data_IF_308053058927
#
_entry.id   IF_308053058927
#
_cell.length_a   1.000
_cell.length_b   1.000
_cell.length_c   1.000
_cell.angle_alpha   90.00
_cell.angle_beta   90.00
_cell.angle_gamma   90.00
#
_symmetry.space_group_name_H-M   'P 1'
#
loop_
_entity.id
_entity.type
_entity.pdbx_description
1 polymer ?
#
# COMPACT_ATOMS: atom_id res chain seq x y z
N UNK A 1 -5.76 -4.95 10.34
CA UNK A 1 -4.91 -3.82 9.81
C UNK A 1 -5.47 -2.97 9.11
N UNK A 2 -5.72 -1.94 9.33
CA UNK A 2 -6.14 -0.56 8.98
C UNK A 2 -5.44 0.17 7.94
N UNK A 3 -5.65 0.95 7.15
CA UNK A 3 -5.43 1.97 6.62
C UNK A 3 -5.83 3.32 6.36
N UNK A 4 -5.24 4.03 6.57
CA UNK A 4 -6.38 5.79 6.86
C UNK A 4 -5.77 6.49 5.92
N UNK A 5 -7.02 7.29 5.65
CA UNK A 5 -6.60 8.28 4.39
C UNK A 5 -7.76 9.50 4.91
N UNK A 6 -6.81 10.42 5.52
CA UNK A 6 -7.05 11.74 5.78
C UNK A 6 -6.69 12.88 4.60
N UNK A 7 -7.18 13.72 4.43
CA UNK A 7 -7.10 14.77 3.48
C UNK A 7 -6.42 14.34 1.94
N UNK A 8 -5.22 13.99 1.53
CA UNK A 8 -4.16 14.35 0.82
C UNK A 8 -3.27 12.75 0.90
N UNK A 9 -3.52 12.82 2.41
CA UNK A 9 -2.44 11.28 2.80
C UNK A 9 -3.01 10.06 3.15
N UNK A 10 -2.59 8.99 2.85
CA UNK A 10 -2.65 7.76 3.15
C UNK A 10 -1.65 7.23 4.07
N UNK A 11 -2.13 7.12 4.84
CA UNK A 11 -1.39 5.98 5.63
C UNK A 11 -1.32 4.60 5.66
N UNK A 12 -0.64 3.80 5.41
CA UNK A 12 -0.33 2.35 5.60
C UNK A 12 0.64 1.15 6.28
N UNK A 13 0.75 0.13 6.41
CA UNK A 13 1.61 -0.27 6.98
C UNK A 13 2.86 -0.59 6.00
N UNK A 14 4.19 -0.38 6.43
CA UNK A 14 4.94 -1.43 5.45
C UNK A 14 5.38 -3.20 5.25
N UNK A 15 4.66 -3.48 5.95
CA UNK A 15 4.29 -4.91 6.12
C UNK A 15 3.67 -5.62 4.37
N UNK A 16 2.74 -4.63 3.97
CA UNK A 16 2.04 -4.65 2.68
C UNK A 16 3.12 -4.41 1.79
N UNK A 17 2.60 -5.52 1.00
CA UNK A 17 3.50 -5.28 -0.74
C UNK A 17 2.61 -4.60 -1.42
N UNK A 18 2.92 -3.18 -1.35
CA UNK A 18 2.74 -2.22 -2.39
C UNK A 18 3.80 -1.64 -3.05
N UNK A 19 2.75 -1.14 -4.40
CA UNK A 19 3.75 -0.03 -5.27
C UNK A 19 3.40 0.98 -5.56
N UNK A 20 4.21 2.23 -4.86
CA UNK A 20 3.15 3.72 -5.04
C UNK A 20 3.98 4.72 -5.95
N UNK A 21 3.18 5.50 -6.30
CA UNK A 21 3.98 7.20 -6.96
C UNK A 21 2.89 8.43 -5.65
N UNK A 22 4.28 8.93 -5.58
CA UNK A 22 3.90 10.01 -4.68
C UNK A 22 4.57 10.34 -3.96
N UNK A 23 4.62 11.06 -2.72
CA UNK A 23 5.62 11.87 -1.92
C UNK A 23 5.61 11.26 -0.71
N UNK A 24 6.54 10.96 0.02
CA UNK A 24 6.27 10.26 0.97
C UNK A 24 6.91 11.54 2.26
N UNK A 25 5.42 11.66 2.78
CA UNK A 25 5.51 12.77 4.10
C UNK A 25 6.22 12.38 5.34
N UNK A 26 5.95 10.61 5.65
CA UNK A 26 6.56 10.52 7.01
C UNK A 26 6.84 9.05 6.80
N UNK A 27 7.65 8.39 7.77
CA UNK A 27 8.33 7.16 7.48
C UNK A 27 8.29 6.81 8.84
N UNK A 28 8.10 5.48 9.37
CA UNK A 28 8.46 5.02 10.54
C UNK A 28 8.43 3.47 10.96
N UNK A 29 9.11 2.94 11.54
CA UNK A 29 9.18 1.49 11.03
C UNK A 29 8.29 0.59 11.00
N UNK A 30 7.14 1.47 11.41
CA UNK A 30 5.85 -0.16 10.93
C UNK A 30 5.35 0.79 9.92
N UNK A 31 4.68 1.91 9.66
CA UNK A 31 4.33 2.77 8.71
C UNK A 31 4.39 3.46 7.59
N UNK A 32 4.18 3.88 6.53
CA UNK A 32 4.22 4.91 5.61
C UNK A 32 3.49 5.73 5.37
N UNK A 33 3.10 7.41 5.07
CA UNK A 33 2.36 8.15 4.97
C UNK A 33 2.84 8.81 3.56
N UNK A 34 2.31 8.31 2.42
CA UNK A 34 2.31 8.92 0.99
C UNK A 34 1.24 10.01 1.09
N UNK A 35 1.66 11.54 0.76
CA UNK A 35 0.84 11.82 -0.09
C UNK A 35 0.79 12.15 -1.39
N UNK A 36 -0.92 12.58 -1.80
CA UNK A 36 -0.84 12.52 -3.49
C UNK A 36 -0.36 14.03 -3.88
N UNK A 37 0.32 14.30 -4.43
CA UNK A 37 0.79 15.41 -5.41
C UNK A 37 0.32 16.04 -6.27
N UNK A 38 -0.35 14.73 -7.48
CA UNK A 38 -0.72 15.23 -8.72
C UNK A 38 -1.93 13.81 -9.19
N UNK A 39 -2.19 13.67 -10.44
CA UNK A 39 -2.96 12.65 -10.80
C UNK A 39 -2.02 11.56 -11.51
N UNK A 40 -0.57 11.69 -11.31
CA UNK A 40 0.19 10.42 -11.38
C UNK A 40 0.79 9.97 -10.25
N UNK A 41 -0.20 10.07 -9.14
CA UNK A 41 0.07 10.05 -7.95
C UNK A 41 -1.08 8.63 -7.52
N UNK A 42 0.02 7.42 -7.18
CA UNK A 42 -1.17 5.94 -6.60
C UNK A 42 -0.56 5.26 -6.17
N UNK A 43 -1.53 4.48 -5.72
CA UNK A 43 -0.93 3.56 -4.49
C UNK A 43 -1.93 2.05 -5.02
N UNK A 44 -0.75 0.98 -5.55
CA UNK A 44 -1.17 -0.30 -5.54
C UNK A 44 -0.64 -1.40 -4.25
N UNK A 45 -1.82 -1.93 -3.89
CA UNK A 45 -1.59 -3.43 -2.94
C UNK A 45 -1.72 -3.63 -3.73
N UNK A 46 -0.95 -4.87 -3.33
CA UNK A 46 -0.63 -6.39 -4.18
C UNK A 46 -1.59 -7.46 -3.05
N UNK A 47 -2.03 -8.60 -3.01
CA UNK A 47 -1.68 -9.71 -2.64
C UNK A 47 -1.24 -10.56 -2.68
N UNK A 48 -1.22 -11.61 -1.97
CA UNK A 48 -0.13 -12.37 -1.75
C UNK A 48 -0.33 -13.95 -2.84
N UNK A 49 -1.13 -13.82 -3.38
CA UNK A 49 -1.49 -14.47 -4.67
C UNK A 49 -0.97 -13.99 -6.20
N UNK A 50 -0.23 -12.88 -5.80
CA UNK A 50 -0.22 -12.17 -7.12
C UNK A 50 -1.11 -11.63 -7.73
N UNK A 51 -2.06 -11.55 -7.31
CA UNK A 51 -3.05 -10.26 -7.95
C UNK A 51 -2.99 -9.02 -7.43
N UNK A 52 -3.51 -7.73 -8.07
CA UNK A 52 -3.62 -6.75 -7.90
C UNK A 52 -5.13 -6.61 -6.84
N UNK A 53 -4.51 -6.69 -4.92
CA UNK A 53 -5.99 -6.44 -4.27
C UNK A 53 -7.19 -4.85 -4.55
N UNK A 54 -6.22 -4.36 -4.36
CA UNK A 54 -6.40 -2.55 -4.77
C UNK A 54 -5.63 -1.79 -5.30
N UNK A 55 -6.21 -0.63 -6.04
CA UNK A 55 -5.52 0.15 -6.43
C UNK A 55 -6.05 1.06 -6.48
N UNK A 56 -5.42 2.18 -5.69
CA UNK A 56 -5.18 3.76 -5.20
C UNK A 56 -5.15 4.68 -6.00
N UNK A 57 -5.75 5.84 -7.01
CA UNK A 57 -5.08 6.70 -7.64
C UNK A 57 -6.19 8.23 -6.78
N UNK A 58 -4.61 9.10 -7.31
CA UNK A 58 -4.85 10.16 -6.55
C UNK A 58 -5.59 11.23 -7.25
N UNK A 59 -7.29 11.59 -7.57
CA UNK A 59 -7.72 12.47 -8.13
C UNK A 59 -8.40 13.65 -7.45
N UNK A 60 -8.82 15.07 -8.19
CA UNK A 60 -9.66 15.79 -7.37
C UNK A 60 -9.16 15.96 -6.01
N UNK A 61 -7.73 16.12 -5.75
CA UNK A 61 -7.51 16.39 -4.16
C UNK A 61 -7.62 15.05 -3.52
N UNK A 62 -8.15 13.98 -3.92
CA UNK A 62 -8.86 12.55 -3.22
C UNK A 62 -8.06 11.71 -3.59
N UNK A 63 -7.64 10.63 -2.54
CA UNK A 63 -7.45 9.20 -2.95
C UNK A 63 -8.98 8.70 -3.25
N UNK A 64 -9.00 8.01 -4.54
CA UNK A 64 -10.41 7.22 -4.83
C UNK A 64 -9.83 5.99 -5.47
N UNK A 65 -10.65 4.84 -5.12
CA UNK A 65 -11.06 3.98 -5.61
C UNK A 65 -10.84 3.29 -7.41
N UNK A 66 -9.65 3.17 -7.77
CA UNK A 66 -9.56 2.87 -9.32
C UNK A 66 -10.77 2.41 -10.12
N UNK A 67 -11.36 1.20 -9.34
CA UNK A 67 -12.70 0.27 -9.59
C UNK A 67 -14.17 1.09 -9.31
N UNK A 68 -13.79 1.69 -8.52
CA UNK A 68 -15.44 2.45 -8.39
C UNK A 68 -15.04 3.68 -8.41
N UNK A 69 -14.31 4.78 -8.30
CA UNK A 69 -14.07 5.77 -9.02
C UNK A 69 -14.74 6.30 -7.30
N UNK A 70 -14.74 6.43 -6.11
CA UNK A 70 -15.34 6.24 -4.94
C UNK A 70 -13.91 6.97 -4.27
N UNK A 71 -14.21 7.81 -3.44
CA UNK A 71 -13.38 8.44 -2.42
C UNK A 71 -13.32 7.43 -1.24
N UNK A 72 -11.83 6.92 -0.81
CA UNK A 72 -12.03 6.07 0.79
C UNK A 72 -11.55 6.86 1.56
N UNK A 73 -11.65 6.77 2.81
CA UNK A 73 -11.35 7.29 3.99
C UNK A 73 -10.84 6.50 5.15
N UNK A 74 -11.55 5.19 5.54
CA UNK A 74 -10.97 4.32 6.30
C UNK A 74 -11.25 2.86 5.53
N UNK A 75 -10.03 2.53 5.24
CA UNK A 75 -10.09 0.60 4.78
C UNK A 75 -9.49 -0.05 5.49
N UNK A 76 -10.23 -1.28 5.82
CA UNK A 76 -9.69 -2.50 6.44
C UNK A 76 -9.52 -3.60 5.78
N UNK A 77 -7.63 -3.66 5.33
CA UNK A 77 -7.02 -4.92 4.43
C UNK A 77 -7.40 -5.99 4.81
N UNK A 78 -8.33 -6.61 6.17
CA UNK A 78 -8.64 -7.75 6.43
C UNK A 78 -9.69 -8.07 5.70
N UNK A 79 -10.49 -7.03 4.95
CA UNK A 79 -11.21 -7.22 4.10
C UNK A 79 -10.84 -8.08 2.66
N UNK A 80 -9.75 -7.73 2.37
CA UNK A 80 -9.00 -8.44 1.34
C UNK A 80 -7.98 -9.80 1.74
N UNK A 81 -8.40 -10.41 2.74
CA UNK A 81 -7.59 -11.05 3.19
C UNK A 81 -6.47 -11.03 3.46
N UNK A 82 -5.80 -9.83 3.84
CA UNK A 82 -4.52 -9.53 4.01
C UNK A 82 -4.32 -9.09 5.47
N UNK A 83 -5.37 -9.37 6.45
CA UNK A 83 -5.30 -9.91 7.75
C UNK A 83 -4.30 -10.85 8.56
N UNK A 84 -3.70 -11.76 7.75
CA UNK A 84 -2.45 -12.90 8.13
C UNK A 84 -1.51 -12.61 7.56
N UNK A 85 -0.85 -11.65 6.87
CA UNK A 85 0.66 -11.34 6.31
C UNK A 85 1.74 -11.07 7.55
N UNK A 86 1.61 -10.68 8.47
CA UNK A 86 2.57 -11.14 9.29
C UNK A 86 3.20 -12.68 9.44
N UNK A 87 2.37 -13.70 8.97
CA UNK A 87 2.69 -14.83 9.18
C UNK A 87 3.66 -15.29 7.15
N UNK A 88 2.99 -14.56 6.71
CA UNK A 88 4.36 -14.28 5.29
C UNK A 88 4.82 -13.89 5.23
N UNK A 89 5.74 -13.18 6.49
CA UNK A 89 6.93 -12.58 5.99
C UNK A 89 8.21 -13.70 6.37
N UNK A 90 8.03 -15.20 6.14
CA UNK A 90 8.63 -16.29 5.62
C UNK A 90 9.99 -15.94 4.66
N UNK A 91 10.65 -15.21 4.68
CA UNK A 91 11.78 -15.61 4.64
C UNK A 91 12.35 -15.18 2.65
N UNK A 92 13.02 -14.41 2.83
CA UNK A 92 13.75 -14.08 1.39
C UNK A 92 15.27 -13.99 2.28
N UNK A 93 15.54 -15.40 2.63
CA UNK A 93 17.27 -14.89 3.28
C UNK A 93 17.52 -15.58 1.77
N UNK A 94 18.92 -14.89 1.69
CA UNK A 94 20.51 -15.51 0.90
C UNK A 94 19.97 -16.03 -0.35
N UNK A 95 20.69 -16.12 -1.37
CA UNK A 95 21.39 -16.69 -2.41
C UNK A 95 22.47 -16.26 -2.80
N UNK A 96 23.41 -15.05 -1.71
CA UNK A 96 24.74 -15.33 -2.72
C UNK A 96 25.44 -15.88 -2.84
N UNK A 97 24.78 -16.92 -4.13
CA UNK A 97 25.92 -17.95 -4.17
C UNK A 97 27.55 -16.70 -4.77
N UNK A 98 28.42 -17.18 -3.97
CA UNK A 98 29.46 -16.58 -4.20
C UNK A 98 30.50 -17.84 -5.05
N UNK A 99 31.15 -17.37 -5.73
CA UNK A 99 32.77 -18.19 -6.23
C UNK A 99 33.02 -20.02 -6.63
N UNK A 100 32.75 -20.25 -7.52
CA UNK A 100 33.90 -21.48 -7.79
C UNK A 100 34.38 -21.66 -9.46
#
# INVERSE_FOLDING_TARGET
MIMKIEDKRVTFPKSLSVKYAGKIVEETDTHLTLEGEDEDSFLKIYSPFRGVAKLLLFENDQWVDAETSSAISNFDLSSLGLGDLSALSAKDDTDSSADK
#
